data_IF_649039019278
#
_entry.id   IF_649039019278
#
_cell.length_a   1.000
_cell.length_b   1.000
_cell.length_c   1.000
_cell.angle_alpha   90.00
_cell.angle_beta   90.00
_cell.angle_gamma   90.00
#
_symmetry.space_group_name_H-M   'P 1'
#
loop_
_entity.id
_entity.type
_entity.pdbx_description
1 polymer ?
#
# COMPACT_ATOMS: atom_id res chain seq x y z
N UNK A 1 34.67 -50.58 51.12
CA UNK A 1 34.26 -50.75 49.86
C UNK A 1 33.45 -49.40 49.10
N UNK A 2 34.14 -48.09 49.22
CA UNK A 2 33.38 -47.03 49.12
C UNK A 2 32.17 -46.93 48.27
N UNK A 3 31.12 -46.82 48.61
CA UNK A 3 29.51 -46.38 47.21
C UNK A 3 29.64 -44.71 47.62
N UNK A 4 30.09 -44.34 46.05
CA UNK A 4 29.73 -42.90 45.76
C UNK A 4 28.65 -42.84 44.77
N UNK A 5 27.82 -42.04 45.61
CA UNK A 5 26.05 -41.89 45.47
C UNK A 5 26.36 -40.56 44.05
N UNK A 6 26.47 -40.58 42.87
CA UNK A 6 25.88 -39.34 41.82
C UNK A 6 25.23 -38.66 42.02
N UNK A 7 25.35 -37.47 43.18
CA UNK A 7 23.98 -36.46 42.86
C UNK A 7 23.88 -36.03 41.91
N UNK A 8 22.73 -36.35 40.97
CA UNK A 8 22.14 -35.70 39.74
C UNK A 8 21.83 -34.23 39.88
N UNK A 9 23.10 -33.53 39.67
CA UNK A 9 22.61 -31.83 39.34
C UNK A 9 21.19 -31.88 38.54
N UNK A 10 20.34 -31.19 39.00
CA UNK A 10 18.60 -30.75 38.47
C UNK A 10 19.53 -29.79 37.04
N UNK A 11 19.23 -30.16 35.52
CA UNK A 11 19.41 -29.47 34.80
C UNK A 11 18.75 -28.09 34.52
N UNK A 12 19.33 -27.05 34.80
CA UNK A 12 18.41 -25.75 34.59
C UNK A 12 17.86 -25.79 33.56
N UNK A 13 16.70 -25.33 33.34
CA UNK A 13 15.81 -25.86 32.16
C UNK A 13 16.49 -24.06 31.09
N UNK A 14 16.55 -24.45 29.63
CA UNK A 14 17.39 -23.56 28.37
C UNK A 14 16.95 -21.89 29.46
N UNK A 15 17.82 -20.83 28.81
CA UNK A 15 17.19 -19.80 28.92
C UNK A 15 16.20 -19.66 27.85
N UNK A 16 14.75 -19.27 28.35
CA UNK A 16 13.78 -18.38 27.36
C UNK A 16 14.50 -17.31 26.77
N UNK A 17 15.19 -17.41 25.34
CA UNK A 17 15.14 -16.22 24.56
C UNK A 17 13.93 -15.49 24.30
N UNK A 18 13.39 -14.32 24.58
CA UNK A 18 12.78 -13.72 24.41
C UNK A 18 13.33 -13.41 22.89
N UNK A 19 12.48 -13.48 22.02
CA UNK A 19 12.83 -12.88 20.73
C UNK A 19 12.56 -11.62 20.41
N UNK A 20 13.65 -10.51 21.33
CA UNK A 20 12.65 -8.68 21.22
C UNK A 20 12.94 -8.43 20.25
N UNK A 21 11.17 -7.98 20.42
CA UNK A 21 10.18 -7.27 19.01
C UNK A 21 11.07 -6.68 17.91
N UNK A 22 11.26 -7.70 16.66
CA UNK A 22 11.78 -6.53 15.93
C UNK A 22 11.15 -5.33 15.81
N UNK A 23 12.05 -4.07 15.68
CA UNK A 23 10.96 -2.51 15.43
C UNK A 23 10.80 -2.66 13.77
N UNK A 24 9.80 -2.13 13.26
CA UNK A 24 9.78 -2.43 11.79
C UNK A 24 10.96 -1.10 11.34
N UNK A 25 11.24 -1.08 10.41
CA UNK A 25 11.57 0.55 9.52
C UNK A 25 11.27 1.14 8.66
N UNK A 26 10.72 2.35 8.57
CA UNK A 26 10.09 3.35 7.88
C UNK A 26 10.64 3.40 6.49
N UNK A 27 9.89 2.95 5.64
CA UNK A 27 9.82 2.92 4.55
C UNK A 27 10.19 4.57 3.97
N UNK A 28 9.32 5.25 4.23
CA UNK A 28 9.76 6.94 4.12
C UNK A 28 11.00 7.62 4.72
N UNK A 29 10.94 7.52 5.94
CA UNK A 29 12.21 8.03 6.35
C UNK A 29 13.79 7.04 6.74
N UNK A 30 13.23 6.28 6.11
CA UNK A 30 14.53 4.95 6.83
C UNK A 30 14.88 4.41 8.03
N UNK A 31 13.90 5.39 9.18
CA UNK A 31 13.95 5.34 10.20
C UNK A 31 13.44 3.99 11.26
N UNK A 32 14.07 3.60 12.13
CA UNK A 32 13.21 2.43 12.87
C UNK A 32 12.01 2.98 13.86
N UNK A 33 10.74 2.12 13.59
CA UNK A 33 9.95 2.61 14.40
C UNK A 33 9.46 2.09 15.51
N UNK A 34 10.32 2.93 17.09
CA UNK A 34 10.99 2.43 17.90
C UNK A 34 9.54 2.59 18.86
N UNK A 35 8.28 2.82 18.64
CA UNK A 35 6.58 2.54 19.16
C UNK A 35 5.86 1.66 18.12
N UNK A 36 5.33 0.56 18.82
CA UNK A 36 4.74 -0.29 17.82
C UNK A 36 3.18 0.27 17.14
N UNK A 37 2.68 1.48 18.07
CA UNK A 37 1.49 2.25 17.96
C UNK A 37 1.80 3.42 17.36
N UNK A 38 3.38 3.06 16.88
CA UNK A 38 3.43 4.46 15.88
C UNK A 38 3.40 3.62 14.35
N UNK A 39 3.21 2.69 14.08
CA UNK A 39 3.62 1.82 12.99
C UNK A 39 1.78 2.20 12.20
N UNK A 40 2.38 2.23 10.52
CA UNK A 40 1.00 2.23 9.74
C UNK A 40 1.51 1.11 8.79
N UNK A 41 0.33 0.29 8.16
CA UNK A 41 1.33 -0.44 7.13
C UNK A 41 0.70 -0.28 5.87
N UNK A 42 1.12 -0.13 4.71
CA UNK A 42 0.34 -0.52 3.57
C UNK A 42 0.42 -1.86 2.75
N UNK A 43 -1.02 -2.53 3.17
CA UNK A 43 -1.21 -3.78 3.31
C UNK A 43 -0.76 -3.90 1.93
N UNK A 44 -1.17 -3.42 0.97
CA UNK A 44 -0.82 -4.16 -0.83
C UNK A 44 0.61 -4.20 -0.55
N UNK A 45 1.83 -3.07 -0.12
CA UNK A 45 3.12 -3.26 -0.63
C UNK A 45 3.63 -3.80 0.40
N UNK A 46 3.05 -4.20 1.94
CA UNK A 46 3.83 -4.88 2.58
C UNK A 46 4.90 -4.08 3.23
N UNK A 47 4.38 -2.46 2.83
CA UNK A 47 5.65 -1.52 3.45
C UNK A 47 5.14 -0.87 4.88
N UNK A 48 6.19 -0.51 5.83
CA UNK A 48 5.28 -0.01 7.23
C UNK A 48 6.35 1.21 7.15
N UNK A 49 5.44 2.56 8.01
CA UNK A 49 5.69 3.82 7.93
C UNK A 49 5.16 4.46 9.44
N UNK A 50 5.79 6.00 9.53
CA UNK A 50 5.84 6.32 10.62
C UNK A 50 3.92 7.06 10.45
N UNK A 51 3.37 6.66 11.71
CA UNK A 51 1.97 7.46 11.41
C UNK A 51 1.99 9.22 11.45
N UNK A 52 3.30 9.59 11.70
CA UNK A 52 3.33 11.26 11.36
C UNK A 52 3.56 11.63 9.63
N UNK A 53 4.30 10.56 9.03
CA UNK A 53 3.70 11.02 7.29
C UNK A 53 2.55 11.36 6.86
N UNK A 54 1.49 10.92 7.60
CA UNK A 54 0.05 11.18 7.28
C UNK A 54 -0.87 12.95 7.51
N UNK A 55 0.66 13.34 8.85
CA UNK A 55 0.08 14.68 8.83
C UNK A 55 1.33 15.94 8.58
N UNK A 56 2.76 15.82 8.31
CA UNK A 56 3.39 16.12 7.82
C UNK A 56 3.84 16.95 6.73
N UNK A 57 2.75 16.25 5.72
CA UNK A 57 2.78 16.92 4.67
C UNK A 57 3.49 16.37 3.12
N UNK A 58 4.03 14.70 3.67
CA UNK A 58 4.46 13.61 3.12
C UNK A 58 3.52 13.38 1.50
N UNK A 59 4.61 13.84 0.80
CA UNK A 59 3.65 13.32 -0.36
C UNK A 59 3.19 11.74 -0.52
N UNK A 60 2.12 11.84 -0.78
CA UNK A 60 1.58 10.26 -1.40
C UNK A 60 1.01 10.23 -3.08
N UNK A 61 0.80 8.98 -3.59
CA UNK A 61 0.69 8.57 -4.75
C UNK A 61 -0.92 8.69 -4.45
N UNK A 62 -1.72 9.13 -5.44
CA UNK A 62 -3.23 9.09 -5.22
C UNK A 62 -3.56 7.79 -5.77
N UNK A 63 -3.15 7.00 -6.87
CA UNK A 63 -3.56 6.04 -7.33
C UNK A 63 -2.75 4.55 -6.29
N UNK A 64 -1.47 4.48 -5.91
CA UNK A 64 -1.47 3.46 -5.38
C UNK A 64 -0.51 3.44 -3.70
N UNK A 65 -1.04 4.95 -3.73
CA UNK A 65 -0.76 5.49 -1.43
C UNK A 65 0.56 4.68 -1.27
N UNK A 66 1.65 5.04 -2.18
CA UNK A 66 3.06 4.74 -1.58
C UNK A 66 2.96 6.36 -1.35
N UNK A 67 4.36 7.22 -0.46
CA UNK A 67 4.97 7.52 -0.11
C UNK A 67 5.86 8.09 -0.92
N UNK A 68 6.23 9.69 -0.97
CA UNK A 68 7.17 10.05 -1.54
C UNK A 68 8.56 9.83 -1.09
N UNK A 69 9.57 8.93 -0.93
CA UNK A 69 10.96 8.89 -0.35
C UNK A 69 11.82 9.89 -0.73
N UNK A 70 12.98 9.95 0.28
CA UNK A 70 13.98 10.87 -0.59
C UNK A 70 14.84 10.04 -1.50
N UNK A 71 14.94 10.96 -2.08
CA UNK A 71 15.37 10.47 -3.99
C UNK A 71 15.08 9.67 -4.80
N UNK A 72 13.25 9.72 -4.36
CA UNK A 72 12.63 9.46 -5.32
C UNK A 72 12.14 10.56 -6.50
N UNK A 73 12.25 11.01 -7.43
CA UNK A 73 12.03 11.88 -8.70
C UNK A 73 10.82 11.37 -9.40
N UNK A 74 9.71 12.27 -9.83
CA UNK A 74 9.08 11.51 -10.44
C UNK A 74 7.15 11.61 -9.83
N UNK A 75 7.26 12.13 -8.73
CA UNK A 75 5.69 12.43 -8.91
C UNK A 75 5.44 13.99 -9.62
N UNK A 76 3.98 13.62 -10.31
CA UNK A 76 3.33 14.67 -11.51
C UNK A 76 1.90 14.97 -10.58
N UNK A 77 1.80 16.38 -10.55
CA UNK A 77 1.13 16.87 -9.91
C UNK A 77 -0.52 16.91 -10.85
N UNK A 78 -1.27 16.84 -10.35
CA UNK A 78 -2.58 16.60 -11.18
C UNK A 78 -3.43 18.27 -10.57
N UNK A 79 -3.72 18.86 -11.73
CA UNK A 79 -4.89 19.94 -11.46
C UNK A 79 -5.92 19.74 -10.37
N UNK A 80 -6.26 19.14 -9.75
CA UNK A 80 -7.15 18.76 -8.55
C UNK A 80 -6.37 18.42 -7.02
N UNK A 81 -5.01 19.07 -7.28
CA UNK A 81 -3.67 18.64 -6.27
C UNK A 81 -3.07 17.48 -5.64
N UNK A 82 -3.58 16.09 -6.54
CA UNK A 82 -3.52 15.17 -6.31
C UNK A 82 -2.00 14.89 -6.95
N UNK A 83 -1.45 13.86 -6.31
CA UNK A 83 -0.11 13.07 -7.32
C UNK A 83 -0.22 12.62 -7.52
N UNK A 84 0.78 11.70 -8.22
CA UNK A 84 0.85 10.19 -9.60
C UNK A 84 2.62 10.39 -8.87
N UNK A 85 3.13 9.03 -9.18
CA UNK A 85 4.26 8.25 -8.94
C UNK A 85 4.16 8.07 -10.66
N UNK A 86 5.37 8.33 -11.18
CA UNK A 86 6.01 7.71 -12.83
C UNK A 86 5.02 6.26 -12.84
N UNK A 87 5.08 5.62 -11.80
CA UNK A 87 4.31 4.19 -12.17
C UNK A 87 2.56 4.07 -12.69
N UNK A 88 1.99 4.95 -11.73
CA UNK A 88 0.51 5.28 -11.70
C UNK A 88 0.59 6.25 -12.89
N UNK A 89 1.50 6.90 -13.14
CA UNK A 89 1.12 7.80 -13.91
C UNK A 89 0.89 7.46 -15.53
N UNK A 90 2.15 6.32 -16.00
CA UNK A 90 2.33 5.72 -17.07
C UNK A 90 1.32 5.27 -17.63
N UNK A 91 0.13 4.71 -16.52
CA UNK A 91 -1.33 3.97 -16.37
C UNK A 91 -2.38 4.79 -16.53
N UNK A 92 -2.22 6.12 -16.11
CA UNK A 92 -3.44 7.04 -16.18
C UNK A 92 -4.00 6.85 -17.04
N UNK A 93 -5.26 7.50 -17.29
CA UNK A 93 -6.19 7.80 -18.37
C UNK A 93 -6.54 8.98 -18.45
N UNK A 94 -6.15 9.99 -18.80
CA UNK A 94 -6.27 11.34 -19.41
C UNK A 94 -7.11 11.96 -20.22
N UNK A 95 -7.25 11.03 -21.14
CA UNK A 95 -8.49 11.25 -22.24
C UNK A 95 -9.38 10.07 -22.37
N UNK A 96 -10.67 10.22 -21.95
CA UNK A 96 -11.80 9.01 -22.06
C UNK A 96 -11.68 8.27 -23.60
N UNK A 97 -11.26 9.16 -24.15
CA UNK A 97 -10.77 8.22 -25.70
C UNK A 97 -9.81 6.88 -26.07
N UNK A 98 -9.13 7.12 -24.99
CA UNK A 98 -7.66 6.18 -25.00
C UNK A 98 -8.17 4.81 -24.68
N UNK A 99 -9.82 4.72 -24.10
CA UNK A 99 -10.59 3.76 -23.18
C UNK A 99 -11.55 2.60 -24.44
N UNK A 100 -11.50 3.34 -25.67
CA UNK A 100 -12.53 3.15 -26.68
C UNK A 100 -12.63 1.78 -26.98
N UNK A 101 -11.23 1.20 -27.14
CA UNK A 101 -10.85 0.06 -27.33
C UNK A 101 -11.18 -0.65 -26.51
N UNK A 102 -10.78 -0.57 -25.21
CA UNK A 102 -10.63 -1.64 -24.24
C UNK A 102 -12.64 -1.87 -23.55
N UNK A 103 -13.27 -0.55 -23.75
CA UNK A 103 -14.64 -0.55 -23.99
C UNK A 103 -15.32 -1.97 -25.03
N UNK A 104 -14.83 -1.57 -26.17
CA UNK A 104 -15.22 -2.66 -26.97
C UNK A 104 -15.49 -4.21 -27.00
N UNK A 105 -13.92 -4.31 -26.42
CA UNK A 105 -13.38 -5.54 -26.13
C UNK A 105 -14.27 -5.84 -24.82
N UNK A 106 -14.76 -5.14 -24.01
CA UNK A 106 -15.80 -5.43 -22.94
C UNK A 106 -17.14 -5.96 -23.47
N UNK A 107 -17.61 -5.03 -24.28
CA UNK A 107 -18.68 -5.39 -24.81
C UNK A 107 -18.72 -6.31 -25.39
N UNK A 108 -18.11 -6.69 -26.42
CA UNK A 108 -17.33 -8.13 -27.02
C UNK A 108 -17.63 -9.18 -26.18
N UNK A 109 -17.10 -9.59 -25.18
CA UNK A 109 -16.96 -10.33 -24.17
C UNK A 109 -18.17 -10.35 -23.35
N UNK A 110 -18.49 -9.56 -22.97
CA UNK A 110 -20.17 -9.53 -22.48
C UNK A 110 -21.01 -9.98 -23.41
N UNK A 111 -21.28 -9.88 -24.74
CA UNK A 111 -22.03 -10.30 -25.58
C UNK A 111 -22.20 -11.39 -25.92
N UNK A 112 -20.84 -12.22 -25.67
CA UNK A 112 -20.60 -14.12 -25.88
C UNK A 112 -21.36 -14.81 -24.82
N UNK A 113 -21.52 -13.63 -23.26
CA UNK A 113 -21.77 -14.41 -22.42
C UNK A 113 -23.60 -14.21 -22.60
N UNK A 114 -24.00 -13.80 -23.64
CA UNK A 114 -25.61 -13.05 -23.80
C UNK A 114 -25.93 -12.23 -22.35
N UNK A 115 -25.10 -11.08 -22.17
CA UNK A 115 -25.50 -10.42 -21.42
C UNK A 115 -24.84 -9.04 -22.29
N UNK A 116 -25.61 -8.88 -23.12
CA UNK A 116 -25.41 -7.79 -24.44
C UNK A 116 -25.65 -6.19 -23.99
N UNK A 117 -24.70 -5.37 -23.79
CA UNK A 117 -24.93 -4.28 -23.43
C UNK A 117 -25.34 -3.37 -24.08
N UNK A 118 -26.52 -2.73 -24.30
CA UNK A 118 -27.13 -1.87 -25.02
C UNK A 118 -27.14 -0.48 -25.08
N UNK A 119 -26.68 -0.52 -23.78
CA UNK A 119 -26.73 0.90 -23.45
C UNK A 119 -25.42 1.57 -24.05
N UNK A 120 -25.61 2.99 -24.26
CA UNK A 120 -24.26 3.78 -24.28
C UNK A 120 -23.84 3.80 -22.84
N UNK A 121 -22.67 3.63 -22.29
CA UNK A 121 -22.16 3.88 -20.90
C UNK A 121 -21.12 4.88 -21.19
N UNK A 122 -21.71 6.41 -20.29
CA UNK A 122 -20.40 6.91 -20.52
C UNK A 122 -18.96 6.99 -20.01
N UNK A 123 -17.91 7.50 -20.37
CA UNK A 123 -16.91 7.36 -19.89
C UNK A 123 -16.44 8.63 -19.11
N UNK A 124 -16.29 8.81 -17.91
CA UNK A 124 -15.99 10.25 -17.38
C UNK A 124 -14.84 9.76 -16.28
N UNK A 125 -14.46 11.04 -16.70
CA UNK A 125 -12.64 11.24 -16.00
C UNK A 125 -13.04 11.78 -14.70
N UNK A 126 -12.62 11.54 -13.64
CA UNK A 126 -12.96 11.99 -12.20
C UNK A 126 -11.80 12.66 -11.53
N UNK A 127 -12.01 13.83 -11.04
CA UNK A 127 -11.18 14.74 -10.33
C UNK A 127 -11.24 14.01 -8.69
N UNK A 128 -10.48 15.03 -7.85
CA UNK A 128 -10.50 14.66 -6.51
C UNK A 128 -11.80 14.98 -5.42
N UNK A 129 -12.42 15.99 -6.34
CA UNK A 129 -14.01 16.75 -5.44
C UNK A 129 -14.57 14.97 -5.84
N UNK A 130 -15.14 14.70 -7.17
CA UNK A 130 -15.53 14.02 -7.31
C UNK A 130 -15.13 12.84 -7.02
N UNK A 131 -14.40 12.10 -6.21
CA UNK A 131 -13.77 10.81 -5.56
C UNK A 131 -14.63 11.19 -4.12
N UNK A 132 -14.26 12.78 -3.59
CA UNK A 132 -14.39 12.71 -2.29
C UNK A 132 -15.92 12.41 -2.23
N UNK A 133 -16.62 12.69 -3.07
CA UNK A 133 -18.31 12.88 -2.75
C UNK A 133 -18.66 11.41 -2.71
N UNK A 134 -18.37 10.54 -3.87
CA UNK A 134 -18.98 9.44 -3.48
C UNK A 134 -18.42 8.14 -2.61
N UNK A 135 -16.94 8.73 -1.80
CA UNK A 135 -16.87 7.80 -0.52
C UNK A 135 -17.43 7.64 0.36
N UNK A 136 -18.08 6.47 0.58
CA UNK A 136 -19.46 5.83 1.54
C UNK A 136 -18.62 6.02 2.64
N UNK A 137 -18.76 7.32 4.04
CA UNK A 137 -18.06 7.06 5.15
C UNK A 137 -18.79 5.76 5.76
#
# INVERSE_FOLDING_TARGET
MGNTCCSRVPKQPPPIILRMPTFPECHVCNSKIERWDDSRKLTFWGSEFCKIHLRDGTPWCSGCERFETQGQRGYVNLEDGRKLCEDCESIAIFDPSKCNRLIEKMREFYKELKLEVDKDIPILLVDKHYMDKWQVT
#
